data_IF_172652236777
#
_entry.id   IF_172652236777
#
_cell.length_a   1.000
_cell.length_b   1.000
_cell.length_c   1.000
_cell.angle_alpha   90.00
_cell.angle_beta   90.00
_cell.angle_gamma   90.00
#
_symmetry.space_group_name_H-M   'P 1'
#
loop_
_entity.id
_entity.type
_entity.pdbx_description
1 polymer ?
#
# COMPACT_ATOMS: atom_id res chain seq x y z
N UNK A 1 -11.88 -50.64 28.46
CA UNK A 1 -12.46 -50.29 29.02
C UNK A 1 -11.66 -48.60 29.70
N UNK A 2 -12.66 -47.92 28.36
CA UNK A 2 -13.98 -47.25 28.13
C UNK A 2 -14.24 -46.83 29.65
N UNK A 3 -14.39 -45.39 29.92
CA UNK A 3 -15.35 -44.91 30.06
C UNK A 3 -15.36 -43.24 29.75
N UNK A 4 -15.69 -42.45 28.59
CA UNK A 4 -15.82 -41.36 28.28
C UNK A 4 -17.19 -40.50 28.88
N UNK A 5 -17.49 -39.47 29.88
CA UNK A 5 -18.64 -38.84 30.28
C UNK A 5 -18.39 -37.53 29.78
N UNK A 6 -19.67 -36.62 29.33
CA UNK A 6 -20.36 -35.99 28.65
C UNK A 6 -20.32 -34.60 28.25
N UNK A 7 -19.66 -33.65 27.37
CA UNK A 7 -20.21 -32.46 26.72
C UNK A 7 -22.21 -32.58 26.78
N UNK A 8 -22.55 -31.54 27.64
CA UNK A 8 -23.57 -30.85 27.31
C UNK A 8 -24.19 -30.01 28.20
N UNK A 9 -24.09 -28.64 27.36
CA UNK A 9 -25.00 -27.83 28.00
C UNK A 9 -24.96 -26.43 27.36
N UNK A 10 -25.60 -26.22 25.95
CA UNK A 10 -25.74 -25.07 24.95
C UNK A 10 -27.30 -24.80 25.53
N UNK A 11 -26.50 -23.78 25.68
CA UNK A 11 -28.02 -22.49 26.08
C UNK A 11 -28.42 -22.28 24.69
N UNK A 12 -29.77 -23.06 24.61
CA UNK A 12 -31.21 -22.58 23.62
C UNK A 12 -31.49 -20.96 23.96
N UNK A 13 -30.49 -20.21 22.68
CA UNK A 13 -31.76 -18.71 22.89
C UNK A 13 -33.28 -18.81 22.23
N UNK A 14 -33.99 -18.90 23.28
CA UNK A 14 -35.78 -19.08 22.32
C UNK A 14 -35.50 -17.47 21.96
N UNK A 15 -36.81 -17.46 20.52
CA UNK A 15 -36.74 -16.57 19.76
C UNK A 15 -38.14 -15.50 20.77
N UNK A 16 -37.54 -15.37 21.54
CA UNK A 16 -38.94 -14.41 22.60
C UNK A 16 -38.06 -13.17 23.18
N UNK A 17 -36.32 -12.76 22.73
CA UNK A 17 -36.14 -11.56 23.16
C UNK A 17 -35.91 -11.11 22.37
N UNK A 18 -36.24 -11.22 21.02
CA UNK A 18 -36.16 -10.48 19.84
C UNK A 18 -37.02 -8.97 19.41
N UNK A 19 -38.23 -9.30 19.90
CA UNK A 19 -39.39 -8.00 19.97
C UNK A 19 -39.40 -7.24 20.65
N UNK A 20 -38.78 -7.67 21.82
CA UNK A 20 -38.97 -5.99 22.98
C UNK A 20 -37.61 -4.89 22.42
N UNK A 21 -36.91 -4.96 21.72
CA UNK A 21 -36.06 -4.19 20.67
C UNK A 21 -36.77 -3.26 19.56
N UNK A 22 -37.99 -3.97 19.14
CA UNK A 22 -38.25 -3.40 18.19
C UNK A 22 -39.18 -2.09 18.61
N UNK A 23 -39.08 -1.50 19.91
CA UNK A 23 -40.17 -0.27 20.40
C UNK A 23 -39.31 1.27 20.73
N UNK A 24 -38.07 1.14 20.21
CA UNK A 24 -37.28 2.73 20.20
C UNK A 24 -36.93 2.73 18.90
N UNK A 25 -38.02 3.31 17.95
CA UNK A 25 -38.10 3.73 16.79
C UNK A 25 -38.40 5.47 16.95
N UNK A 26 -37.75 6.05 17.33
CA UNK A 26 -37.89 7.47 17.58
C UNK A 26 -37.20 8.30 17.93
N UNK A 27 -35.52 8.16 17.16
CA UNK A 27 -34.58 9.08 17.64
C UNK A 27 -34.10 9.55 16.28
N UNK A 28 -34.33 9.36 15.30
CA UNK A 28 -33.94 10.61 14.23
C UNK A 28 -35.60 10.66 13.25
N UNK A 29 -35.90 11.94 13.82
CA UNK A 29 -36.74 12.31 12.89
C UNK A 29 -35.93 13.52 11.98
N UNK A 30 -35.67 13.60 10.85
CA UNK A 30 -35.50 14.50 10.02
C UNK A 30 -36.52 15.51 10.28
N UNK A 31 -35.78 17.01 10.36
CA UNK A 31 -36.47 18.03 9.68
C UNK A 31 -36.90 18.28 8.12
N UNK A 32 -38.33 18.67 7.91
CA UNK A 32 -38.39 18.72 6.61
C UNK A 32 -37.81 19.89 5.87
N UNK A 33 -37.37 18.95 4.28
CA UNK A 33 -36.94 19.33 3.34
C UNK A 33 -37.12 20.69 2.82
N UNK A 34 -36.78 22.03 2.45
CA UNK A 34 -37.49 23.28 2.18
C UNK A 34 -36.56 22.71 0.58
N UNK A 35 -37.66 23.40 -0.84
CA UNK A 35 -37.11 23.58 -2.16
C UNK A 35 -36.59 24.69 -2.29
N UNK A 36 -35.29 25.03 -3.08
CA UNK A 36 -34.65 25.12 -4.36
C UNK A 36 -35.43 26.66 -4.51
N UNK A 37 -33.71 27.57 -4.88
CA UNK A 37 -34.17 28.73 -5.90
C UNK A 37 -32.84 28.01 -6.94
N UNK A 38 -32.96 28.30 -8.02
CA UNK A 38 -32.16 27.77 -9.20
C UNK A 38 -31.87 29.39 -9.44
N UNK A 39 -30.30 29.55 -9.93
CA UNK A 39 -30.41 30.70 -11.20
C UNK A 39 -29.14 30.15 -11.94
N UNK A 40 -29.38 30.98 -13.16
CA UNK A 40 -28.52 30.74 -14.77
C UNK A 40 -27.71 31.50 -14.65
N UNK A 41 -26.68 30.99 -15.40
CA UNK A 41 -26.02 31.11 -16.62
C UNK A 41 -25.35 32.44 -16.97
N UNK A 42 -24.17 33.11 -16.95
CA UNK A 42 -23.45 34.08 -18.18
C UNK A 42 -22.36 34.00 -18.64
N UNK A 43 -21.95 33.30 -19.32
CA UNK A 43 -20.56 33.83 -20.46
C UNK A 43 -20.85 34.23 -21.70
N UNK A 44 -20.66 35.40 -22.61
CA UNK A 44 -18.96 34.88 -22.55
C UNK A 44 -18.37 36.77 -23.41
N UNK A 45 -17.06 36.45 -23.76
CA UNK A 45 -16.20 37.58 -24.43
C UNK A 45 -14.38 37.35 -24.25
N UNK A 46 -14.03 36.56 -24.63
CA UNK A 46 -13.17 37.14 -26.25
C UNK A 46 -12.41 38.50 -25.75
N UNK A 47 -10.79 38.52 -26.09
CA UNK A 47 -10.22 38.29 -27.08
C UNK A 47 -8.81 37.95 -26.69
N UNK A 48 -7.81 37.17 -27.40
CA UNK A 48 -6.35 37.94 -28.60
C UNK A 48 -5.58 38.20 -27.49
N UNK A 49 -4.33 38.21 -27.80
CA UNK A 49 -3.30 37.78 -28.46
C UNK A 49 -1.57 37.52 -28.43
N UNK A 50 -0.83 36.69 -28.66
CA UNK A 50 0.30 37.26 -28.84
C UNK A 50 1.16 36.40 -29.22
N UNK A 51 2.04 35.96 -30.01
CA UNK A 51 2.85 35.19 -30.35
C UNK A 51 4.43 34.93 -30.00
N UNK A 52 4.97 33.93 -29.98
CA UNK A 52 6.51 33.32 -29.71
C UNK A 52 7.34 34.49 -29.24
N UNK A 53 8.44 33.68 -28.15
CA UNK A 53 9.78 33.45 -28.25
C UNK A 53 10.42 32.45 -27.25
N UNK A 54 10.89 31.89 -27.78
CA UNK A 54 12.29 30.63 -27.29
C UNK A 54 13.39 31.21 -26.41
N UNK A 55 13.76 30.84 -25.62
CA UNK A 55 14.77 29.83 -25.17
C UNK A 55 15.11 29.42 -23.19
N UNK A 56 16.06 28.56 -23.62
CA UNK A 56 15.64 27.58 -21.87
C UNK A 56 17.00 27.37 -21.58
N UNK A 57 16.62 27.90 -20.01
CA UNK A 57 17.80 28.10 -18.87
C UNK A 57 16.85 26.77 -17.92
N UNK A 58 18.05 25.40 -18.11
CA UNK A 58 18.16 24.36 -17.20
C UNK A 58 18.16 25.34 -15.46
N UNK A 59 16.82 25.30 -15.44
CA UNK A 59 16.51 24.96 -13.64
C UNK A 59 17.17 23.84 -12.89
N UNK A 60 17.45 23.19 -12.06
CA UNK A 60 17.90 22.30 -11.67
C UNK A 60 16.47 22.03 -11.13
N UNK A 61 16.11 20.89 -11.71
CA UNK A 61 15.04 19.92 -12.00
C UNK A 61 14.55 19.30 -10.28
N UNK A 62 13.62 20.09 -9.40
CA UNK A 62 13.18 20.36 -8.25
C UNK A 62 12.46 19.05 -8.47
N UNK A 63 13.00 17.72 -8.06
CA UNK A 63 12.42 16.89 -7.69
C UNK A 63 11.20 16.75 -7.27
N UNK A 64 10.06 16.35 -7.25
CA UNK A 64 8.67 16.12 -6.43
C UNK A 64 8.77 15.73 -5.55
N UNK A 65 7.98 16.47 -4.01
CA UNK A 65 7.83 15.50 -3.38
C UNK A 65 7.48 14.11 -3.26
N UNK A 66 6.35 13.93 -4.26
CA UNK A 66 5.87 12.66 -4.78
C UNK A 66 6.56 11.72 -5.11
N UNK A 67 7.72 12.27 -6.05
CA UNK A 67 8.85 11.26 -6.74
C UNK A 67 9.83 10.63 -5.63
N UNK A 68 10.17 12.14 -4.29
CA UNK A 68 10.54 11.46 -3.44
C UNK A 68 10.46 10.35 -2.55
N UNK A 69 8.77 10.07 -2.37
CA UNK A 69 8.53 9.38 -1.16
C UNK A 69 8.47 8.18 -1.89
N UNK A 70 8.10 7.62 -3.22
CA UNK A 70 7.92 6.42 -3.99
C UNK A 70 9.58 5.99 -4.22
N UNK A 71 10.34 7.15 -4.25
CA UNK A 71 12.02 6.64 -4.61
C UNK A 71 12.28 5.79 -2.64
N UNK A 72 12.18 6.51 -1.93
CA UNK A 72 12.22 6.07 -0.55
C UNK A 72 11.69 4.56 0.06
N UNK A 73 10.17 4.72 -0.48
CA UNK A 73 9.59 3.50 -0.75
C UNK A 73 10.54 2.51 -1.44
N UNK A 74 10.33 2.64 -2.56
CA UNK A 74 11.33 1.44 -3.57
C UNK A 74 12.47 0.93 -2.41
N UNK A 75 13.28 1.84 -2.27
CA UNK A 75 14.57 1.58 -1.34
C UNK A 75 14.52 0.84 -0.14
N UNK A 76 13.15 1.38 0.90
CA UNK A 76 12.65 0.74 2.08
C UNK A 76 12.45 -0.55 1.28
N UNK A 77 11.84 -1.32 0.65
CA UNK A 77 11.38 -2.64 -0.14
C UNK A 77 12.63 -2.76 -0.70
N UNK A 78 13.14 -2.77 -1.18
CA UNK A 78 14.73 -3.69 -1.88
C UNK A 78 15.30 -3.86 -0.34
N UNK A 79 15.93 -3.35 0.49
CA UNK A 79 16.78 -3.34 1.35
C UNK A 79 16.35 -4.65 2.92
N UNK A 80 14.88 -4.51 2.81
CA UNK A 80 14.13 -5.47 3.48
C UNK A 80 14.18 -6.90 2.93
N UNK A 81 14.27 -6.71 1.65
CA UNK A 81 14.19 -7.74 0.51
C UNK A 81 15.18 -8.52 0.42
N UNK A 82 16.85 -7.44 0.49
CA UNK A 82 17.64 -7.99 0.46
C UNK A 82 18.22 -9.27 1.86
N UNK A 83 17.95 -8.47 2.87
CA UNK A 83 17.96 -8.57 4.69
C UNK A 83 17.34 -9.87 4.58
N UNK A 84 16.17 -10.46 4.31
CA UNK A 84 15.20 -11.41 4.55
C UNK A 84 15.89 -12.14 3.43
N UNK A 85 15.99 -12.13 2.19
CA UNK A 85 16.58 -13.37 0.80
C UNK A 85 18.01 -13.74 1.55
N UNK A 86 18.84 -13.27 2.02
CA UNK A 86 19.97 -13.45 2.83
C UNK A 86 19.88 -14.49 3.64
N UNK A 87 18.66 -14.76 4.75
CA UNK A 87 18.26 -15.69 5.81
C UNK A 87 18.00 -16.84 5.26
N UNK A 88 17.55 -16.84 3.44
CA UNK A 88 16.33 -17.69 3.50
C UNK A 88 17.30 -18.44 2.29
N UNK A 89 18.42 -18.36 2.12
CA UNK A 89 19.41 -19.36 0.83
C UNK A 89 18.77 -20.76 1.12
N UNK A 90 17.79 -21.00 0.32
CA UNK A 90 17.88 -22.64 -0.34
C UNK A 90 16.60 -22.37 -1.16
N UNK A 91 16.50 -21.87 -2.53
CA UNK A 91 15.62 -22.45 -3.39
C UNK A 91 15.66 -21.34 -4.60
N UNK A 92 15.94 -21.92 -5.97
CA UNK A 92 16.11 -21.55 -7.53
C UNK A 92 15.09 -20.77 -8.05
N UNK A 93 13.83 -20.10 -7.14
CA UNK A 93 12.98 -19.37 -7.76
C UNK A 93 13.00 -17.79 -7.81
N UNK A 94 14.13 -17.13 -7.10
CA UNK A 94 14.28 -15.81 -7.00
C UNK A 94 13.12 -15.29 -8.03
N UNK A 95 12.00 -14.25 -6.91
CA UNK A 95 11.20 -13.20 -8.14
C UNK A 95 12.33 -12.02 -7.95
N UNK A 96 12.60 -11.60 -9.17
CA UNK A 96 13.61 -10.66 -9.51
C UNK A 96 12.51 -9.62 -9.55
N UNK A 97 12.41 -9.03 -8.78
CA UNK A 97 11.80 -7.14 -9.15
C UNK A 97 12.98 -6.49 -9.08
N UNK A 98 12.69 -6.03 -10.31
CA UNK A 98 13.42 -5.21 -10.93
C UNK A 98 13.36 -3.70 -9.97
N UNK A 99 13.99 -2.89 -9.87
CA UNK A 99 13.68 -1.47 -9.82
C UNK A 99 13.07 -0.64 -10.32
N UNK A 100 12.80 -0.40 -11.87
CA UNK A 100 11.66 0.43 -13.04
C UNK A 100 10.24 -0.72 -12.45
N UNK A 101 10.32 -1.66 -12.35
CA UNK A 101 9.31 -2.58 -12.05
C UNK A 101 8.09 -2.41 -10.27
N UNK A 102 9.12 -2.09 -9.95
CA UNK A 102 8.99 -1.77 -8.45
C UNK A 102 8.50 -0.27 -8.26
N UNK A 103 9.28 0.25 -9.40
CA UNK A 103 8.48 1.84 -9.12
C UNK A 103 7.01 2.02 -9.92
N UNK A 104 7.06 1.35 -11.01
CA UNK A 104 5.80 1.39 -11.64
C UNK A 104 4.64 0.90 -10.45
N UNK A 105 4.74 -0.62 -9.92
CA UNK A 105 4.13 -0.42 -8.93
C UNK A 105 3.79 -0.34 -7.98
N UNK A 106 4.69 1.11 -7.38
CA UNK A 106 4.95 1.61 -5.91
C UNK A 106 3.57 2.69 -6.51
N UNK A 107 4.11 3.21 -7.53
CA UNK A 107 3.12 4.97 -8.28
C UNK A 107 1.61 4.43 -8.59
N UNK A 108 1.69 3.21 -9.41
CA UNK A 108 -0.12 2.73 -9.55
C UNK A 108 -0.73 2.58 -8.18
N UNK A 109 -0.32 1.64 -7.63
CA UNK A 109 -0.69 1.25 -6.81
C UNK A 109 -1.42 2.51 -5.36
N UNK A 110 -0.32 3.41 -5.12
CA UNK A 110 -0.78 4.84 -4.66
C UNK A 110 -1.75 5.57 -5.15
N UNK A 111 -1.57 5.75 -6.69
CA UNK A 111 -2.42 6.58 -7.66
C UNK A 111 -3.72 5.79 -7.64
N UNK A 112 -4.09 4.43 -7.75
CA UNK A 112 -5.43 3.88 -7.80
C UNK A 112 -6.10 3.66 -6.53
N UNK A 113 -5.31 3.71 -5.38
CA UNK A 113 -5.87 3.74 -3.83
C UNK A 113 -6.20 5.01 -3.39
N UNK A 114 -5.96 6.05 -3.99
CA UNK A 114 -6.38 7.40 -3.14
C UNK A 114 -5.25 7.88 -2.27
N UNK A 115 -4.07 7.33 -2.14
CA UNK A 115 -3.35 7.30 -0.90
C UNK A 115 -2.71 8.81 -1.30
N UNK A 116 -3.10 9.44 -0.32
CA UNK A 116 -2.33 10.56 0.37
C UNK A 116 -0.56 10.15 0.96
N UNK A 117 0.26 11.26 1.53
CA UNK A 117 1.53 10.94 1.78
C UNK A 117 1.05 10.14 3.34
N UNK A 118 0.57 10.52 4.27
CA UNK A 118 0.16 10.00 5.17
C UNK A 118 0.00 8.96 5.08
N UNK A 119 -0.78 8.30 4.54
CA UNK A 119 -1.31 7.14 4.44
C UNK A 119 0.02 6.10 3.41
N UNK A 120 0.82 6.91 2.83
CA UNK A 120 2.17 6.27 2.26
C UNK A 120 3.40 6.20 3.29
N UNK A 121 3.23 7.20 4.51
CA UNK A 121 4.45 7.10 5.44
C UNK A 121 4.09 6.03 6.05
N UNK A 122 2.76 6.13 6.57
CA UNK A 122 2.08 4.80 7.66
C UNK A 122 2.41 3.51 6.69
N UNK A 123 1.89 3.57 5.78
CA UNK A 123 2.46 2.06 5.03
C UNK A 123 3.47 1.81 5.20
N UNK A 124 4.55 2.59 5.26
CA UNK A 124 6.16 2.23 4.90
C UNK A 124 6.90 1.54 6.53
N UNK A 125 5.80 2.11 7.38
CA UNK A 125 6.13 1.93 8.91
C UNK A 125 5.37 0.41 9.09
N UNK A 126 4.44 0.42 9.09
CA UNK A 126 4.06 -1.03 9.05
C UNK A 126 4.37 -2.02 8.08
N UNK A 127 5.18 -1.53 6.99
CA UNK A 127 6.54 -2.30 6.36
C UNK A 127 7.58 -2.69 6.98
N UNK A 128 8.17 -2.13 7.95
CA UNK A 128 8.88 -2.36 8.73
C UNK A 128 8.76 -3.07 10.14
N UNK A 129 7.58 -3.05 10.08
CA UNK A 129 7.55 -3.49 11.63
C UNK A 129 7.09 -4.98 11.32
N UNK A 130 6.53 -5.54 10.38
CA UNK A 130 5.97 -6.81 9.62
C UNK A 130 6.99 -7.30 9.51
N UNK A 131 8.40 -6.50 8.67
CA UNK A 131 9.60 -7.17 8.05
C UNK A 131 10.70 -7.22 9.48
N UNK A 132 10.48 -6.73 10.63
CA UNK A 132 11.49 -6.92 12.10
C UNK A 132 10.87 -8.01 11.96
N UNK A 133 9.56 -8.38 12.51
CA UNK A 133 8.69 -9.85 12.82
C UNK A 133 9.08 -10.88 12.06
N UNK A 134 9.21 -10.96 10.84
CA UNK A 134 9.85 -11.96 9.80
C UNK A 134 11.33 -12.38 9.90
N UNK A 135 11.99 -11.33 10.59
CA UNK A 135 13.70 -12.00 10.75
C UNK A 135 13.76 -13.20 12.14
N UNK A 136 12.26 -12.70 13.34
CA UNK A 136 12.68 -13.54 13.86
C UNK A 136 11.94 -14.81 13.56
N UNK A 137 11.41 -15.05 12.89
CA UNK A 137 10.68 -16.26 12.15
C UNK A 137 10.72 -17.10 11.27
N UNK A 138 11.17 -18.45 11.70
CA UNK A 138 11.65 -19.04 10.67
C UNK A 138 11.28 -19.33 9.49
N UNK A 139 12.49 -19.55 8.20
CA UNK A 139 11.53 -19.30 6.95
C UNK A 139 10.72 -20.46 6.53
N UNK A 140 10.48 -21.60 7.20
CA UNK A 140 9.91 -22.83 6.98
C UNK A 140 8.47 -22.47 7.75
N UNK A 141 8.14 -21.82 8.34
CA UNK A 141 6.44 -21.42 8.39
C UNK A 141 6.45 -20.08 7.63
N UNK A 142 7.36 -19.53 7.17
CA UNK A 142 6.61 -18.12 6.37
C UNK A 142 6.01 -18.58 5.30
N UNK A 143 4.66 -18.04 4.74
CA UNK A 143 3.75 -18.18 3.76
C UNK A 143 4.62 -17.59 2.44
N UNK A 144 3.93 -18.40 1.13
CA UNK A 144 4.73 -17.81 0.25
C UNK A 144 4.64 -16.38 -0.35
N UNK A 145 3.71 -16.13 0.04
CA UNK A 145 3.34 -14.28 -0.65
C UNK A 145 3.95 -13.65 0.27
N UNK A 146 4.58 -13.71 1.52
CA UNK A 146 5.43 -13.25 2.64
C UNK A 146 6.87 -12.88 2.16
N UNK A 147 7.18 -13.78 0.99
CA UNK A 147 8.77 -13.82 0.11
C UNK A 147 8.66 -12.23 -0.64
N UNK A 148 7.75 -11.86 -0.97
CA UNK A 148 7.18 -11.16 -2.02
C UNK A 148 6.66 -9.79 -1.20
N UNK A 149 8.03 -8.63 -1.47
CA UNK A 149 7.78 -7.73 -0.81
C UNK A 149 6.34 -6.46 -1.53
N UNK A 150 6.19 -6.47 -2.48
CA UNK A 150 5.46 -5.92 -3.12
C UNK A 150 3.57 -6.37 -2.55
N UNK A 151 3.85 -7.61 -2.00
CA UNK A 151 2.27 -8.49 -1.10
C UNK A 151 2.39 -7.77 -0.27
N UNK A 152 3.34 -7.70 0.30
CA UNK A 152 3.54 -6.82 2.32
C UNK A 152 3.39 -5.92 1.98
N UNK A 153 3.77 -4.97 0.72
CA UNK A 153 3.72 -3.63 1.11
C UNK A 153 1.99 -3.20 0.99
N UNK A 154 1.80 -3.78 -0.03
CA UNK A 154 -0.06 -3.69 -0.73
C UNK A 154 -0.62 -4.15 0.46
N UNK A 155 -0.43 -5.25 1.29
CA UNK A 155 -0.93 -5.27 2.29
C UNK A 155 -1.08 -4.53 3.75
N UNK A 156 0.14 -3.85 3.80
CA UNK A 156 0.37 -2.65 4.71
C UNK A 156 0.02 -0.94 4.10
N UNK A 157 -0.23 -0.97 2.97
CA UNK A 157 -0.89 -0.24 2.80
C UNK A 157 -3.06 -0.06 2.74
N UNK A 158 -2.72 -1.19 2.18
CA UNK A 158 -4.70 -1.58 2.78
C UNK A 158 -4.89 -1.19 4.23
N UNK A 159 -3.92 -1.94 5.07
CA UNK A 159 -4.27 -1.36 6.64
C UNK A 159 -4.60 -0.14 6.86
N UNK A 160 -3.18 0.89 6.50
CA UNK A 160 -2.90 2.35 6.73
C UNK A 160 -4.25 3.16 6.24
N UNK A 161 -4.80 2.33 5.01
CA UNK A 161 -5.48 3.03 4.52
C UNK A 161 -6.94 2.95 5.04
N UNK A 162 -7.30 1.64 5.71
CA UNK A 162 -7.81 1.42 6.91
C UNK A 162 -8.14 2.44 7.98
N UNK A 163 -6.85 2.01 8.38
CA UNK A 163 -6.34 3.10 9.78
C UNK A 163 -7.11 4.74 9.81
N UNK A 164 -6.66 5.49 8.28
CA UNK A 164 -6.49 6.98 8.15
C UNK A 164 -7.87 7.45 7.68
N UNK A 165 -8.57 6.52 7.11
CA UNK A 165 -9.95 6.97 6.46
C UNK A 165 -11.27 5.91 6.81
N UNK A 166 -12.31 7.18 7.72
CA UNK A 166 -13.22 6.22 7.79
C UNK A 166 -14.24 5.64 7.05
N UNK A 167 -14.18 5.93 5.66
CA UNK A 167 -14.62 5.13 4.36
C UNK A 167 -13.31 5.15 3.94
N UNK A 168 -13.26 3.33 4.27
CA UNK A 168 -11.96 2.25 3.13
C UNK A 168 -12.66 1.28 2.22
N UNK A 169 -12.13 1.70 1.23
CA UNK A 169 -12.12 0.31 0.04
C UNK A 169 -12.62 -0.53 0.76
N UNK A 170 -13.79 -1.61 0.21
CA UNK A 170 -13.89 -2.84 0.45
C UNK A 170 -12.59 -3.79 -0.26
N UNK A 171 -12.50 -5.20 0.36
CA UNK A 171 -11.95 -6.58 -0.34
C UNK A 171 -11.73 -6.41 -1.74
N UNK A 172 -13.31 -6.31 -2.59
CA UNK A 172 -13.84 -5.89 -3.54
C UNK A 172 -13.01 -5.38 -4.44
N UNK A 173 -13.07 -4.05 -4.21
CA UNK A 173 -12.22 -2.84 -4.75
C UNK A 173 -10.70 -2.98 -4.79
N UNK A 174 -10.40 -3.43 -3.43
CA UNK A 174 -8.78 -3.57 -3.59
C UNK A 174 -8.32 -4.62 -4.64
N UNK A 175 -9.38 -5.88 -4.73
CA UNK A 175 -8.79 -6.99 -5.45
C UNK A 175 -9.06 -6.10 -6.92
N UNK A 176 -9.50 -5.35 -7.34
CA UNK A 176 -9.75 -4.82 -8.95
C UNK A 176 -8.55 -3.95 -8.76
N UNK A 177 -8.48 -3.06 -7.29
CA UNK A 177 -6.75 -2.50 -7.98
C UNK A 177 -5.34 -2.99 -8.13
N UNK A 178 -5.67 -4.28 -7.31
CA UNK A 178 -4.65 -5.26 -7.29
C UNK A 178 -3.98 -5.96 -8.61
N UNK A 179 -5.15 -6.52 -9.04
CA UNK A 179 -5.74 -8.10 -9.55
C UNK A 179 -5.22 -9.27 -8.85
N UNK A 180 -5.26 -8.85 -7.62
CA UNK A 180 -5.66 -10.22 -6.65
C UNK A 180 -6.62 -10.64 -5.79
N UNK A 181 -6.76 -11.95 -5.84
CA UNK A 181 -8.21 -12.46 -4.62
C UNK A 181 -8.68 -11.81 -3.71
N UNK A 182 -9.79 -11.21 -3.89
CA UNK A 182 -9.91 -10.54 -2.64
C UNK A 182 -10.16 -11.87 -1.04
N UNK A 183 -10.10 -12.55 -1.33
CA UNK A 183 -9.89 -13.71 -0.65
C UNK A 183 -8.31 -13.76 0.14
N UNK A 184 -7.42 -13.85 -1.31
CA UNK A 184 -6.07 -14.10 -1.01
C UNK A 184 -5.66 -12.63 -0.38
N UNK A 185 -6.16 -11.75 -0.41
CA UNK A 185 -5.89 -9.96 0.37
C UNK A 185 -6.54 -10.04 1.74
N UNK A 186 -7.49 -10.66 1.61
CA UNK A 186 -8.10 -10.79 3.18
C UNK A 186 -7.44 -11.51 4.07
N UNK A 187 -6.91 -12.51 3.31
CA UNK A 187 -5.81 -13.74 4.53
C UNK A 187 -4.54 -12.78 4.90
N UNK A 188 -3.73 -12.09 3.65
CA UNK A 188 -2.27 -11.29 3.71
C UNK A 188 -2.97 -10.44 4.90
N UNK A 189 -4.03 -9.63 4.72
CA UNK A 189 -4.53 -8.71 5.79
C UNK A 189 -4.10 -9.18 7.10
N UNK A 190 -5.11 -10.20 7.46
CA UNK A 190 -5.04 -11.11 8.98
C UNK A 190 -3.67 -11.05 8.99
N UNK A 191 -3.38 -11.84 8.40
CA UNK A 191 -1.65 -12.42 8.41
C UNK A 191 -0.98 -11.23 9.05
N UNK A 192 -0.67 -10.06 8.12
CA UNK A 192 -0.04 -9.08 8.52
C UNK A 192 -0.44 -8.26 10.28
N UNK A 193 -1.56 -8.51 10.49
CA UNK A 193 -2.08 -8.01 11.33
C UNK A 193 -1.65 -8.62 12.70
N UNK A 194 -1.47 -9.96 12.56
CA UNK A 194 -0.85 -10.97 13.72
C UNK A 194 0.47 -10.97 14.10
N UNK A 195 1.55 -10.53 12.65
CA UNK A 195 2.75 -9.95 12.93
C UNK A 195 2.79 -8.64 13.67
N UNK A 196 2.29 -8.09 13.50
CA UNK A 196 2.32 -6.92 14.25
C UNK A 196 1.31 -6.84 15.68
N UNK A 197 0.89 -8.14 15.80
CA UNK A 197 0.43 -8.29 17.21
C UNK A 197 -0.53 -6.98 17.68
N UNK A 198 -1.49 -6.64 15.99
CA UNK A 198 -2.57 -6.06 16.05
C UNK A 198 -2.06 -4.36 16.48
N UNK A 199 -1.05 -4.00 17.06
CA UNK A 199 -0.23 -2.98 17.12
C UNK A 199 -0.33 -2.02 16.38
N UNK A 200 -1.40 -1.16 15.49
CA UNK A 200 -1.35 -0.30 14.59
C UNK A 200 -1.47 1.04 15.49
N UNK A 201 -1.58 1.24 16.59
CA UNK A 201 -1.62 2.66 16.82
C UNK A 201 -0.77 3.63 16.61
N UNK A 202 -0.89 4.41 16.16
CA UNK A 202 -0.04 5.85 16.02
C UNK A 202 -0.20 6.80 15.96
N UNK A 203 -0.10 7.72 16.49
CA UNK A 203 -1.00 9.17 16.58
C UNK A 203 -0.55 10.11 15.06
N UNK A 204 -1.65 10.47 14.63
CA UNK A 204 -1.27 11.37 13.25
C UNK A 204 0.14 12.32 13.05
N UNK A 205 0.46 13.46 14.20
CA UNK A 205 1.49 13.52 14.35
C UNK A 205 2.62 13.00 14.51
N UNK A 206 2.81 11.62 14.96
CA UNK A 206 3.73 10.84 15.23
C UNK A 206 4.19 10.23 13.69
N UNK A 207 2.97 10.25 12.65
CA UNK A 207 3.63 10.09 11.47
C UNK A 207 4.52 9.83 10.56
N UNK A 208 3.94 11.69 10.36
CA UNK A 208 4.66 12.25 9.58
C UNK A 208 6.35 12.85 10.11
N UNK A 209 6.05 13.28 11.45
CA UNK A 209 7.55 13.16 12.15
C UNK A 209 8.42 11.94 12.15
N UNK A 210 7.98 10.80 12.14
CA UNK A 210 8.52 9.57 12.06
C UNK A 210 8.92 9.36 10.50
N UNK A 211 8.64 9.89 9.67
CA UNK A 211 9.14 9.44 8.10
C UNK A 211 10.97 9.69 8.06
N UNK A 212 11.19 10.57 8.72
CA UNK A 212 12.77 10.39 8.29
C UNK A 212 13.28 9.12 8.89
N UNK A 213 12.59 8.85 9.88
CA UNK A 213 13.25 7.53 10.57
C UNK A 213 13.26 6.23 10.00
N UNK A 214 11.48 6.60 9.75
CA UNK A 214 11.11 5.20 8.63
C UNK A 214 11.96 4.77 7.48
N UNK A 215 12.63 5.95 7.07
CA UNK A 215 13.53 5.41 5.99
C UNK A 215 15.16 5.66 5.99
N UNK A 216 15.52 6.11 7.48
CA UNK A 216 16.65 6.54 8.02
C UNK A 216 17.52 5.10 7.85
N UNK A 217 17.19 3.56 7.87
CA UNK A 217 17.81 2.48 8.27
C UNK A 217 18.01 1.92 7.34
N UNK A 218 18.85 2.52 5.91
CA UNK A 218 19.45 2.23 5.12
C UNK A 218 20.96 2.80 5.11
N UNK A 219 21.47 2.64 5.86
CA UNK A 219 23.03 2.98 6.26
C UNK A 219 24.12 2.57 5.28
N UNK A 220 24.57 3.66 4.59
CA UNK A 220 25.39 3.41 3.28
C UNK A 220 26.02 2.65 2.41
N UNK A 221 26.15 0.98 3.31
CA UNK A 221 26.45 -0.20 2.03
C UNK A 221 25.56 -0.56 1.06
N UNK A 222 24.18 -0.54 1.61
CA UNK A 222 23.05 -0.54 0.68
C UNK A 222 22.45 -0.17 -0.26
N UNK A 223 23.13 1.31 0.13
CA UNK A 223 22.76 2.29 -0.96
C UNK A 223 23.79 2.11 -2.45
N UNK A 224 24.71 1.33 -1.94
CA UNK A 224 25.51 0.73 -3.21
C UNK A 224 25.54 -0.53 -3.91
N UNK A 225 24.01 -1.13 -3.44
CA UNK A 225 23.90 -2.17 -3.81
C UNK A 225 22.34 -1.89 -4.70
N UNK A 226 21.88 -0.68 -4.25
CA UNK A 226 20.62 -0.43 -5.03
C UNK A 226 21.01 0.66 -6.14
N UNK A 227 22.03 1.54 -6.46
CA UNK A 227 22.79 1.87 -7.20
C UNK A 227 22.96 1.06 -8.26
N UNK A 228 23.79 -0.23 -7.84
CA UNK A 228 24.35 -1.08 -9.08
C UNK A 228 22.81 -1.77 -9.58
N UNK A 229 21.78 -1.91 -8.95
CA UNK A 229 20.56 -2.63 -9.66
C UNK A 229 20.20 -1.41 -10.53
N UNK A 230 20.17 -0.26 -10.24
CA UNK A 230 19.46 0.99 -10.85
C UNK A 230 20.35 1.16 -12.28
N UNK A 231 21.56 1.15 -11.72
CA UNK A 231 22.54 1.17 -13.05
C UNK A 231 22.49 0.12 -14.14
N UNK A 232 22.52 -1.20 -13.76
CA UNK A 232 21.79 -2.36 -14.47
C UNK A 232 20.71 -2.57 -14.81
N UNK A 233 19.70 -2.22 -14.23
CA UNK A 233 18.22 -1.76 -15.25
C UNK A 233 18.33 -0.85 -16.43
N UNK A 234 19.27 0.43 -15.97
CA UNK A 234 19.23 1.17 -16.90
C UNK A 234 19.71 0.65 -18.48
N UNK A 235 20.88 0.09 -18.31
CA UNK A 235 21.75 -0.33 -19.54
C UNK A 235 20.91 -1.73 -19.71
N UNK A 236 19.84 -2.12 -18.98
CA UNK A 236 19.14 -3.24 -19.80
C UNK A 236 17.80 -2.74 -20.90
N UNK A 237 17.25 -1.52 -20.46
CA UNK A 237 16.73 -0.90 -20.90
C UNK A 237 17.43 -0.46 -22.21
N UNK A 238 18.43 0.22 -22.32
CA UNK A 238 19.15 0.82 -23.44
C UNK A 238 19.08 -0.32 -24.43
N UNK A 239 19.98 -1.55 -23.95
CA UNK A 239 19.94 -2.76 -24.81
C UNK A 239 18.43 -2.95 -25.40
N UNK A 240 17.47 -3.11 -24.76
CA UNK A 240 16.11 -3.54 -25.47
C UNK A 240 15.68 -2.43 -26.54
N UNK A 241 15.53 -1.05 -26.44
CA UNK A 241 15.69 -0.31 -26.89
C UNK A 241 16.28 -0.15 -28.15
N UNK A 242 17.71 -0.50 -28.41
CA UNK A 242 18.64 -0.55 -29.37
C UNK A 242 18.34 -1.68 -30.04
N UNK A 243 17.46 -2.99 -29.86
CA UNK A 243 17.06 -4.17 -29.88
C UNK A 243 16.05 -3.83 -31.06
N UNK A 244 15.24 -2.94 -30.49
CA UNK A 244 13.41 -2.95 -31.10
C UNK A 244 13.64 -1.85 -32.54
N UNK A 245 15.09 -1.08 -32.29
CA UNK A 245 15.55 -0.31 -33.09
C UNK A 245 16.05 -1.10 -34.45
N UNK A 246 16.79 -2.36 -34.24
CA UNK A 246 17.71 -3.32 -35.26
C UNK A 246 16.44 -3.62 -35.63
N UNK A 247 15.05 -4.15 -34.92
CA UNK A 247 14.05 -4.81 -35.80
C UNK A 247 13.26 -4.23 -37.28
N UNK A 248 13.27 -3.22 -37.01
CA UNK A 248 12.18 -2.15 -37.86
C UNK A 248 13.43 -1.66 -39.05
N UNK A 249 14.31 -2.11 -39.20
CA UNK A 249 15.05 -1.13 -40.02
C UNK A 249 15.61 -2.63 -40.65
#
# INVERSE_FOLDING_TARGET
MDQISPLSSIHRITNETVESFAQSHLAYQTPPYEPVATLRDTTPSRALTNTQEVSPLTSPQRVSPARSLIEKIIKLMSVSTARFNANVTTDKSSIINTVTKNRAFVAEVLKRSKSNRLIAVLAARYFKAVYAALQETPSNELPEFAKCSKRILLTCLILSHKYINDNTFSMKTWSSISGLNARDLSTMERWCLHKMDYNLYVEVNDILASENETFSACTKTESRSYKRHLDDDCIEDAEKVRKIAKVNN
#
